data_IF_276328192042
#
_entry.id   IF_276328192042
#
_cell.length_a   1.000
_cell.length_b   1.000
_cell.length_c   1.000
_cell.angle_alpha   90.00
_cell.angle_beta   90.00
_cell.angle_gamma   90.00
#
_symmetry.space_group_name_H-M   'P 1'
#
loop_
_entity.id
_entity.type
_entity.pdbx_description
1 polymer ?
#
# COMPACT_ATOMS: atom_id res chain seq x y z
N UNK A 1 -12.29 -14.02 -48.37
CA UNK A 1 -10.96 -13.73 -47.40
C UNK A 1 -11.47 -13.27 -46.35
N UNK A 2 -10.82 -13.98 -45.14
CA UNK A 2 -11.41 -13.55 -43.85
C UNK A 2 -10.56 -12.07 -43.28
N UNK A 3 -11.23 -11.31 -43.31
CA UNK A 3 -10.84 -10.07 -42.19
C UNK A 3 -10.46 -10.50 -40.63
N UNK A 4 -9.13 -10.27 -40.26
CA UNK A 4 -8.43 -10.87 -38.81
C UNK A 4 -9.22 -9.31 -38.56
N UNK A 5 -10.24 -9.54 -37.34
CA UNK A 5 -11.17 -8.78 -36.62
C UNK A 5 -9.20 -8.29 -35.28
N UNK A 6 -8.62 -7.44 -35.46
CA UNK A 6 -7.85 -6.75 -34.56
C UNK A 6 -8.02 -6.57 -33.03
N UNK A 7 -7.86 -7.38 -31.89
CA UNK A 7 -8.08 -7.38 -30.89
C UNK A 7 -7.95 -6.05 -30.65
N UNK A 8 -8.42 -4.85 -30.03
CA UNK A 8 -7.51 -3.46 -29.45
C UNK A 8 -6.80 -3.94 -28.23
N UNK A 9 -5.45 -3.95 -28.08
CA UNK A 9 -4.73 -3.80 -26.81
C UNK A 9 -5.79 -3.39 -25.81
N UNK A 10 -6.32 -4.33 -24.98
CA UNK A 10 -6.84 -4.05 -23.65
C UNK A 10 -6.15 -3.03 -23.15
N UNK A 11 -7.09 -1.58 -22.84
CA UNK A 11 -6.16 -0.66 -22.59
C UNK A 11 -6.00 -1.22 -20.51
N UNK A 12 -4.26 -1.75 -20.82
CA UNK A 12 -3.95 -2.09 -18.79
C UNK A 12 -4.12 -0.95 -18.28
N UNK A 13 -5.47 -0.93 -17.49
CA UNK A 13 -6.09 -0.17 -16.21
C UNK A 13 -4.78 0.32 -16.05
N UNK A 14 -4.81 1.96 -16.22
CA UNK A 14 -3.60 2.32 -15.79
C UNK A 14 -3.12 2.22 -14.69
N UNK A 15 -2.06 1.31 -13.96
CA UNK A 15 -1.60 0.83 -12.80
C UNK A 15 -1.60 2.32 -11.65
N UNK A 16 -1.78 2.57 -10.81
CA UNK A 16 -1.69 3.83 -9.76
C UNK A 16 -0.75 2.94 -8.47
N UNK A 17 0.58 3.10 -8.76
CA UNK A 17 1.31 2.97 -7.84
C UNK A 17 0.92 3.98 -6.21
N UNK A 18 1.07 3.13 -5.64
CA UNK A 18 1.06 3.68 -3.99
C UNK A 18 2.66 4.36 -3.48
N UNK A 19 2.57 5.60 -3.11
CA UNK A 19 3.98 6.29 -3.44
C UNK A 19 4.84 5.45 -1.96
N UNK A 20 5.86 5.50 -2.27
CA UNK A 20 7.12 5.62 -1.24
C UNK A 20 7.09 6.54 -0.26
N UNK A 21 7.35 5.69 1.46
CA UNK A 21 6.90 6.64 2.54
C UNK A 21 5.67 6.13 2.60
N UNK A 22 4.62 5.97 2.00
CA UNK A 22 3.22 5.12 2.64
C UNK A 22 3.21 4.58 3.25
N UNK A 23 2.46 4.61 4.67
CA UNK A 23 2.37 3.59 6.03
C UNK A 23 0.94 2.86 4.85
N UNK A 24 1.84 1.18 5.33
CA UNK A 24 0.68 0.14 4.82
C UNK A 24 0.17 -0.82 5.97
N UNK A 25 -0.43 -1.90 5.80
CA UNK A 25 -0.75 -3.14 6.65
C UNK A 25 -1.09 -4.22 5.74
N UNK A 26 -0.36 -5.20 5.86
CA UNK A 26 -0.89 -6.53 5.56
C UNK A 26 -2.35 -6.78 5.25
N UNK A 27 -2.97 -7.28 4.54
CA UNK A 27 -4.24 -7.46 4.70
C UNK A 27 -4.67 -8.82 5.34
N UNK A 28 -4.00 -9.77 5.35
CA UNK A 28 -3.93 -11.15 6.23
C UNK A 28 -3.19 -11.34 6.97
N UNK A 29 -1.77 -10.84 7.31
CA UNK A 29 -0.87 -10.78 8.28
C UNK A 29 -0.69 -9.76 8.90
N UNK A 30 0.14 -9.95 10.50
CA UNK A 30 -0.26 -9.14 11.04
C UNK A 30 0.68 -7.87 11.44
N UNK A 31 1.11 -7.43 10.51
CA UNK A 31 2.35 -6.28 10.32
C UNK A 31 2.00 -5.54 9.40
N UNK A 32 2.52 -4.23 10.01
CA UNK A 32 2.53 -2.78 9.17
C UNK A 32 3.89 -2.17 8.86
N UNK A 33 4.21 -1.76 8.07
CA UNK A 33 5.22 -1.03 7.30
C UNK A 33 5.07 0.18 6.30
N UNK A 34 6.34 0.62 6.26
CA UNK A 34 6.02 1.62 5.15
C UNK A 34 7.12 1.02 3.78
N UNK A 35 6.25 1.33 2.48
CA UNK A 35 7.17 1.10 1.54
C UNK A 35 8.35 2.15 0.94
N UNK A 36 9.47 1.62 0.88
CA UNK A 36 10.41 2.29 1.07
C UNK A 36 10.92 1.95 -0.55
N UNK A 37 10.26 1.77 -1.44
CA UNK A 37 10.45 1.20 -3.03
C UNK A 37 9.68 -0.29 -4.07
N UNK A 38 9.72 -0.23 -5.16
CA UNK A 38 9.40 -1.44 -5.69
C UNK A 38 10.52 -2.16 -6.27
N UNK A 39 10.84 -3.25 -6.30
CA UNK A 39 11.52 -4.14 -6.79
C UNK A 39 10.95 -5.53 -7.94
N UNK A 40 11.58 -5.66 -8.81
CA UNK A 40 11.98 -6.93 -9.63
C UNK A 40 12.66 -8.10 -9.27
N UNK A 41 13.17 -7.94 -8.17
CA UNK A 41 13.59 -9.00 -6.80
C UNK A 41 12.10 -9.72 -7.09
N UNK A 42 11.50 -10.87 -7.13
CA UNK A 42 10.14 -11.72 -7.00
C UNK A 42 9.85 -12.08 -5.78
N UNK A 43 9.28 -12.75 -4.78
CA UNK A 43 9.23 -14.17 -3.92
C UNK A 43 7.54 -14.17 -4.64
N UNK A 44 7.78 -15.79 -4.61
CA UNK A 44 6.26 -16.36 -5.46
C UNK A 44 5.94 -15.55 -6.49
N UNK A 45 4.34 -16.44 -7.04
CA UNK A 45 3.82 -16.22 -7.86
C UNK A 45 3.63 -14.65 -8.54
N UNK A 46 3.21 -13.92 -7.08
CA UNK A 46 2.31 -12.59 -6.86
C UNK A 46 3.23 -11.24 -7.39
N UNK A 47 2.08 -10.32 -8.43
CA UNK A 47 3.40 -9.56 -9.10
C UNK A 47 2.35 -8.51 -8.69
N UNK A 48 2.60 -7.29 -8.85
CA UNK A 48 2.15 -5.73 -8.71
C UNK A 48 1.21 -5.97 -10.20
N UNK A 49 0.38 -4.55 -10.40
CA UNK A 49 -0.72 -4.72 -11.77
C UNK A 49 0.38 -4.72 -13.36
N UNK A 50 1.86 -4.16 -12.86
CA UNK A 50 2.83 -3.66 -14.18
C UNK A 50 3.16 -5.05 -14.27
N UNK A 51 2.85 -6.35 -13.81
CA UNK A 51 3.11 -7.81 -14.23
C UNK A 51 4.86 -8.07 -13.81
N UNK A 52 5.10 -7.37 -13.56
CA UNK A 52 7.06 -7.33 -13.34
C UNK A 52 7.24 -7.18 -11.29
N UNK A 53 6.81 -5.97 -10.97
CA UNK A 53 7.57 -5.72 -9.70
C UNK A 53 6.51 -6.30 -8.21
N UNK A 54 6.88 -6.32 -7.60
CA UNK A 54 6.70 -6.30 -5.85
C UNK A 54 7.03 -4.54 -5.49
N UNK A 55 6.31 -4.77 -4.13
CA UNK A 55 6.40 -3.63 -3.04
C UNK A 55 7.84 -4.25 -2.19
N UNK A 56 8.34 -3.05 -1.59
CA UNK A 56 9.27 -3.13 -0.77
C UNK A 56 8.78 -2.68 0.33
N UNK A 57 8.33 -3.31 1.55
CA UNK A 57 7.85 -2.69 2.73
C UNK A 57 8.80 -3.00 3.97
N UNK A 58 9.71 -1.60 4.60
CA UNK A 58 10.27 -1.73 5.70
C UNK A 58 9.32 -2.07 6.82
N UNK A 59 9.20 -3.31 7.57
CA UNK A 59 8.40 -3.72 8.65
C UNK A 59 9.27 -3.59 10.02
N UNK A 60 10.28 -2.75 10.07
CA UNK A 60 11.38 -2.22 11.46
C UNK A 60 12.62 -3.26 11.22
N UNK A 61 13.51 -3.00 12.48
CA UNK A 61 14.66 -3.52 12.46
C UNK A 61 15.70 -4.05 11.50
N UNK A 62 15.76 -3.16 10.32
CA UNK A 62 16.16 -3.59 8.83
C UNK A 62 15.33 -4.76 8.12
N UNK A 63 14.28 -5.46 8.34
CA UNK A 63 13.22 -6.05 7.92
C UNK A 63 12.75 -6.04 6.87
N UNK A 64 12.54 -6.34 5.98
CA UNK A 64 12.17 -6.01 4.25
C UNK A 64 11.50 -6.95 3.55
N UNK A 65 10.35 -7.04 3.30
CA UNK A 65 9.34 -7.67 2.64
C UNK A 65 8.66 -7.69 1.70
N UNK A 66 8.52 -8.67 0.54
CA UNK A 66 8.12 -8.50 -0.63
C UNK A 66 6.92 -8.91 -0.49
N UNK A 67 6.10 -7.35 -1.36
CA UNK A 67 4.55 -7.96 -1.12
C UNK A 67 3.91 -7.16 -2.44
N UNK A 68 2.89 -8.27 -3.57
CA UNK A 68 2.31 -7.21 -3.71
C UNK A 68 0.76 -6.52 -3.62
N UNK A 69 0.72 -5.78 -4.31
CA UNK A 69 -0.33 -4.16 -4.44
C UNK A 69 -1.80 -5.42 -3.43
N UNK A 70 -2.02 -6.33 -4.17
CA UNK A 70 -3.14 -6.49 -3.59
C UNK A 70 -3.52 -6.99 -1.91
N UNK A 71 -2.41 -7.23 -1.61
CA UNK A 71 -2.18 -7.92 -0.29
C UNK A 71 -1.94 -6.26 0.70
N UNK A 72 -2.01 -5.08 0.26
CA UNK A 72 -1.60 -4.09 1.01
C UNK A 72 -3.07 -2.97 1.73
N UNK A 73 -3.37 -2.86 3.02
CA UNK A 73 -3.99 -1.50 2.62
C UNK A 73 -3.35 -0.66 3.34
N UNK A 74 -3.62 0.38 2.95
CA UNK A 74 -3.21 2.15 3.12
C UNK A 74 -3.83 2.59 4.54
N UNK A 75 -2.72 3.28 4.83
CA UNK A 75 -3.39 3.37 6.87
C UNK A 75 -3.53 5.00 6.50
N UNK A 76 -4.28 5.52 7.02
CA UNK A 76 -5.31 6.92 7.01
C UNK A 76 -4.66 7.39 8.37
N UNK A 77 -4.65 8.43 8.84
CA UNK A 77 -4.57 9.19 9.77
C UNK A 77 -5.99 9.65 10.53
N UNK A 78 -6.14 10.46 11.92
CA UNK A 78 -7.38 10.51 12.16
C UNK A 78 -8.03 11.86 11.13
N UNK A 79 -7.33 12.35 10.12
CA UNK A 79 -8.14 13.38 9.34
C UNK A 79 -8.83 12.84 8.18
N UNK A 80 -8.69 10.75 8.06
CA UNK A 80 -8.55 10.45 7.08
C UNK A 80 -7.84 10.57 5.60
N UNK A 81 -6.49 11.04 6.14
CA UNK A 81 -5.54 10.98 4.89
C UNK A 81 -4.45 10.08 5.22
N UNK A 82 -4.56 9.64 3.51
CA UNK A 82 -3.33 8.94 3.64
C UNK A 82 -1.64 9.25 4.25
N UNK A 83 -1.32 8.09 5.62
CA UNK A 83 0.29 8.15 6.00
C UNK A 83 1.29 8.50 5.23
N UNK A 84 1.43 9.10 4.72
CA UNK A 84 2.88 9.55 4.06
C UNK A 84 3.98 10.45 4.56
N UNK A 85 4.94 9.29 5.14
CA UNK A 85 5.84 10.42 6.00
C UNK A 85 6.48 11.21 5.56
N UNK A 86 6.56 12.68 6.18
CA UNK A 86 7.46 13.91 6.03
C UNK A 86 7.22 14.65 5.24
N UNK A 87 5.71 14.58 4.59
CA UNK A 87 4.84 15.43 3.41
C UNK A 87 3.99 16.58 3.81
N UNK A 88 4.08 17.37 3.06
CA UNK A 88 2.64 18.23 3.36
C UNK A 88 1.31 18.07 3.36
N UNK A 89 0.32 18.29 4.38
CA UNK A 89 -1.04 18.25 3.85
C UNK A 89 -1.71 18.00 2.67
N UNK A 90 -1.30 19.78 1.71
CA UNK A 90 -2.26 19.55 0.63
C UNK A 90 -1.60 17.90 -0.54
N UNK A 91 -0.38 17.86 -0.28
CA UNK A 91 0.40 16.48 -0.92
C UNK A 91 -0.63 15.40 -0.50
N UNK A 92 -0.70 15.36 1.05
CA UNK A 92 -1.04 14.01 0.94
C UNK A 92 -2.69 14.14 1.36
N UNK A 93 -3.19 15.21 0.67
CA UNK A 93 -4.78 15.13 -0.16
C UNK A 93 -4.48 14.72 -0.95
N UNK A 94 -4.03 15.28 -2.20
CA UNK A 94 -3.68 15.07 -3.61
C UNK A 94 -3.32 13.40 -3.80
N UNK A 95 -2.64 12.98 -2.87
CA UNK A 95 -2.15 11.56 -3.17
C UNK A 95 -3.54 11.01 -2.25
N UNK A 96 -4.35 10.80 -1.53
CA UNK A 96 -5.34 10.41 -1.13
C UNK A 96 -6.18 10.52 -2.22
N UNK A 97 -6.51 11.59 -2.59
CA UNK A 97 -7.92 11.45 -3.94
C UNK A 97 -7.45 10.47 -4.83
N UNK A 98 -6.28 10.86 -5.03
CA UNK A 98 -5.91 9.63 -6.66
C UNK A 98 -6.00 8.83 -6.26
N UNK A 99 -5.58 8.03 -4.98
CA UNK A 99 -5.62 6.31 -4.81
C UNK A 99 -6.81 5.77 -4.57
N UNK A 100 -7.67 7.02 -4.11
CA UNK A 100 -9.06 7.17 -3.83
C UNK A 100 -9.67 6.34 -5.48
N UNK A 101 -9.58 7.09 -5.94
CA UNK A 101 -10.05 7.41 -7.42
C UNK A 101 -9.46 5.64 -8.58
N UNK A 102 -8.96 5.07 -7.40
CA UNK A 102 -8.66 3.43 -8.40
C UNK A 102 -8.54 2.65 -7.41
N UNK A 103 -8.12 2.62 -5.89
CA UNK A 103 -8.72 1.42 -5.14
C UNK A 103 -9.85 1.66 -4.44
N UNK A 104 -10.62 0.38 -3.94
CA UNK A 104 -11.93 0.35 -3.20
C UNK A 104 -11.26 1.19 -1.64
N UNK A 105 -12.94 1.32 -1.38
CA UNK A 105 -12.89 2.19 -0.32
C UNK A 105 -12.34 1.30 1.02
N UNK A 106 -12.72 -0.07 1.14
CA UNK A 106 -11.86 -1.18 1.71
C UNK A 106 -10.43 -1.36 2.30
N UNK A 107 -9.77 -1.00 1.13
CA UNK A 107 -8.32 -0.72 0.95
C UNK A 107 -7.92 0.48 1.70
N UNK A 108 -8.40 1.35 2.38
CA UNK A 108 -8.07 2.40 3.50
C UNK A 108 -8.79 2.41 4.37
N UNK A 109 -7.68 2.43 5.18
CA UNK A 109 -7.69 1.51 7.04
C UNK A 109 -7.05 2.95 7.82
N UNK A 110 -8.15 3.08 8.77
CA UNK A 110 -7.57 4.22 9.82
C UNK A 110 -6.54 3.17 10.75
N UNK A 111 -5.78 4.39 10.83
CA UNK A 111 -4.62 3.72 12.16
C UNK A 111 -5.73 3.18 13.27
N UNK A 112 -5.56 1.69 13.98
CA UNK A 112 -6.17 1.42 15.19
C UNK A 112 -5.48 2.82 15.93
N UNK A 113 -6.11 3.48 16.75
CA UNK A 113 -5.96 4.59 17.54
C UNK A 113 -4.92 3.12 18.85
N UNK A 114 -3.83 3.42 18.87
CA UNK A 114 -2.94 2.46 19.84
C UNK A 114 -4.09 2.56 21.29
N UNK A 115 -4.23 1.61 21.49
CA UNK A 115 -5.02 2.04 22.74
C UNK A 115 -3.98 1.26 23.38
N UNK A 116 -2.97 2.48 24.13
CA UNK A 116 -2.49 2.81 25.53
C UNK A 116 -2.69 1.35 26.21
N UNK A 117 -2.59 0.25 26.99
CA UNK A 117 -2.96 -0.15 27.34
C UNK A 117 -1.98 0.12 28.70
N UNK A 118 -2.63 0.94 29.76
CA UNK A 118 -2.09 1.25 31.08
C UNK A 118 -1.06 0.45 31.62
N UNK A 119 0.39 0.81 31.60
CA UNK A 119 1.35 0.03 31.64
C UNK A 119 1.04 -0.20 33.35
N UNK A 120 0.39 -1.14 34.26
CA UNK A 120 0.44 -1.50 35.36
C UNK A 120 1.38 -1.84 36.36
N UNK A 121 2.14 -1.10 36.40
CA UNK A 121 3.41 -1.00 37.09
C UNK A 121 2.63 -1.66 38.91
N UNK A 122 2.92 -2.96 38.68
CA UNK A 122 3.11 -3.68 40.14
C UNK A 122 4.44 -3.55 40.46
N UNK A 123 4.41 -2.33 41.69
CA UNK A 123 5.37 -2.23 42.74
C UNK A 123 5.03 -3.35 43.77
N UNK A 124 5.30 -3.75 44.78
CA UNK A 124 5.47 -4.03 45.83
C UNK A 124 6.65 -5.19 46.18
#
# INVERSE_FOLDING_TARGET
MRVAKLNPPTAVARWVRIPDGTRVRHRSEAYEGVIDGLTELVSGSERNPDGKTQYRVNVGDSTRVLVSEEHLNILLDNQHLVLLARESELYRRSVTDRLRAVFSEDRFVPVAAKVLKPQTSLGT
#
